data_IF_931711305966
#
_entry.id   IF_931711305966
#
_cell.length_a   1.000
_cell.length_b   1.000
_cell.length_c   1.000
_cell.angle_alpha   90.00
_cell.angle_beta   90.00
_cell.angle_gamma   90.00
#
_symmetry.space_group_name_H-M   'P 1'
#
loop_
_entity.id
_entity.type
_entity.pdbx_description
1 polymer ?
#
# COMPACT_ATOMS: atom_id res chain seq x y z
N UNK A 1 -19.09 17.44 0.16
CA UNK A 1 -19.25 18.69 1.33
C UNK A 1 -17.80 17.89 2.01
N UNK A 2 -16.85 18.46 1.81
CA UNK A 2 -15.79 18.45 3.07
C UNK A 2 -15.18 19.81 3.99
N UNK A 3 -15.25 18.77 4.76
CA UNK A 3 -14.87 19.58 6.64
C UNK A 3 -13.47 19.46 6.83
N UNK A 4 -12.95 20.89 7.28
CA UNK A 4 -11.28 20.68 7.89
C UNK A 4 -11.31 21.19 9.65
N UNK A 5 -10.14 20.55 9.94
CA UNK A 5 -9.69 20.80 11.15
C UNK A 5 -9.42 22.24 11.11
N UNK A 6 -8.35 22.41 12.32
CA UNK A 6 -7.88 23.54 12.43
C UNK A 6 -7.23 23.88 11.89
N UNK A 7 -6.25 23.25 11.37
CA UNK A 7 -4.78 22.62 11.35
C UNK A 7 -5.05 22.50 9.33
N UNK A 8 -6.26 22.58 9.00
CA UNK A 8 -6.59 22.74 7.89
C UNK A 8 -6.13 21.09 6.71
N UNK A 9 -6.74 20.24 7.55
CA UNK A 9 -6.74 18.63 7.23
C UNK A 9 -8.32 18.65 7.01
N UNK A 10 -8.78 16.96 5.70
CA UNK A 10 -10.23 17.31 5.88
C UNK A 10 -10.40 16.38 6.98
N UNK A 11 -11.32 16.67 7.72
CA UNK A 11 -11.74 15.48 8.73
C UNK A 11 -13.14 14.44 8.00
N UNK A 12 -13.50 15.03 6.56
CA UNK A 12 -15.01 14.20 5.73
C UNK A 12 -14.54 14.37 4.55
N UNK A 13 -13.96 13.20 3.67
CA UNK A 13 -13.71 13.13 2.81
C UNK A 13 -14.38 12.58 1.92
N UNK A 14 -15.97 12.97 0.99
CA UNK A 14 -16.52 12.02 0.07
C UNK A 14 -17.88 11.11 1.44
N UNK A 15 -17.82 11.59 2.59
CA UNK A 15 -18.42 10.47 3.19
C UNK A 15 -17.85 9.94 4.68
N UNK A 16 -16.54 9.99 4.33
CA UNK A 16 -15.43 9.07 5.03
C UNK A 16 -15.07 10.07 5.95
N UNK A 17 -15.04 9.82 7.31
CA UNK A 17 -14.28 10.31 8.34
C UNK A 17 -13.05 9.66 8.15
N UNK A 18 -12.42 10.86 8.57
CA UNK A 18 -10.56 11.03 8.66
C UNK A 18 -10.26 11.98 9.85
N UNK A 19 -9.13 11.06 10.80
CA UNK A 19 -9.05 11.72 12.04
C UNK A 19 -7.08 11.59 11.79
N UNK A 20 -6.55 13.08 11.99
CA UNK A 20 -5.55 13.24 11.59
C UNK A 20 -4.57 13.48 12.86
N UNK A 21 -2.88 12.87 12.91
CA UNK A 21 -1.99 13.48 13.85
C UNK A 21 -1.10 14.24 14.11
N UNK A 22 -0.28 14.72 14.64
CA UNK A 22 0.65 15.91 14.47
C UNK A 22 1.25 15.81 13.69
N UNK A 23 1.81 17.18 12.82
CA UNK A 23 2.36 17.10 11.69
C UNK A 23 1.76 17.01 10.33
N UNK A 24 -0.19 17.04 10.40
CA UNK A 24 -0.89 16.77 9.48
C UNK A 24 -0.66 15.27 8.90
N UNK A 25 -0.58 14.14 9.44
CA UNK A 25 -0.54 12.87 9.28
C UNK A 25 -1.85 12.04 9.66
N UNK A 26 -2.09 11.36 8.44
CA UNK A 26 -3.62 10.70 8.40
C UNK A 26 -3.26 9.43 9.36
N UNK A 27 -3.82 9.67 10.37
CA UNK A 27 -4.11 8.54 11.61
C UNK A 27 -5.21 7.35 11.72
N UNK A 28 -6.42 7.71 10.71
CA UNK A 28 -7.45 7.18 10.88
C UNK A 28 -8.29 7.20 9.65
N UNK A 29 -8.65 6.35 9.18
CA UNK A 29 -9.84 6.36 8.09
C UNK A 29 -10.96 5.43 8.26
N UNK A 30 -12.44 5.86 8.72
CA UNK A 30 -13.19 5.38 9.15
C UNK A 30 -14.16 4.92 8.29
N UNK A 31 -14.64 3.57 8.03
CA UNK A 31 -15.15 3.14 6.93
C UNK A 31 -16.27 2.70 7.49
N UNK A 32 -17.22 2.05 6.51
CA UNK A 32 -18.81 1.53 7.15
C UNK A 32 -18.18 -0.06 8.19
N UNK A 33 -17.37 -0.76 7.46
CA UNK A 33 -16.92 -1.98 7.72
C UNK A 33 -16.19 -1.81 9.11
N UNK A 34 -15.28 -0.70 9.28
CA UNK A 34 -14.07 -0.85 10.65
C UNK A 34 -13.02 0.26 10.31
N UNK A 35 -12.10 0.38 11.05
CA UNK A 35 -11.24 1.47 10.77
C UNK A 35 -10.05 1.43 9.76
N UNK A 36 -9.15 1.91 9.15
CA UNK A 36 -7.67 1.48 9.14
C UNK A 36 -6.74 2.37 9.96
N UNK A 37 -5.92 2.14 10.64
CA UNK A 37 -5.31 3.19 11.31
C UNK A 37 -3.71 3.01 10.68
N UNK A 38 -3.51 3.99 10.85
CA UNK A 38 -1.65 4.44 10.63
C UNK A 38 -0.54 5.09 11.47
N UNK A 39 0.64 4.34 11.54
CA UNK A 39 1.23 4.86 12.70
C UNK A 39 2.58 5.38 11.78
N UNK A 40 3.43 6.09 12.12
CA UNK A 40 4.51 6.41 11.49
C UNK A 40 6.28 7.00 12.50
N UNK A 41 7.15 7.18 11.95
CA UNK A 41 8.05 7.27 13.33
C UNK A 41 8.44 8.39 12.94
N UNK A 42 9.49 9.26 13.32
CA UNK A 42 9.96 10.42 14.11
C UNK A 42 10.12 11.44 12.56
N UNK A 43 10.91 10.38 11.80
CA UNK A 43 10.86 10.93 10.09
C UNK A 43 9.42 11.01 9.31
N UNK A 44 8.70 10.92 9.85
CA UNK A 44 7.09 10.52 9.20
C UNK A 44 7.06 9.96 8.10
N UNK A 45 7.30 8.43 8.18
CA UNK A 45 7.48 7.68 7.46
C UNK A 45 6.65 6.49 7.90
N UNK A 46 5.83 6.02 6.91
CA UNK A 46 4.47 5.09 7.63
C UNK A 46 5.25 4.09 7.69
N UNK A 47 5.09 3.39 9.34
CA UNK A 47 5.92 2.51 9.55
C UNK A 47 4.68 1.33 10.15
N UNK A 48 3.65 1.65 9.91
CA UNK A 48 2.31 0.80 10.19
C UNK A 48 1.00 0.90 9.31
N UNK A 49 0.31 0.13 9.06
CA UNK A 49 -0.95 0.36 8.81
C UNK A 49 -1.60 -1.28 9.25
N UNK A 50 -3.09 -0.94 10.47
CA UNK A 50 -4.21 -2.18 10.72
C UNK A 50 -5.31 -1.52 10.00
N UNK A 51 -5.83 -2.59 10.11
CA UNK A 51 -7.09 -2.55 9.06
C UNK A 51 -7.62 -3.81 8.98
N UNK A 52 -8.65 -3.61 9.99
CA UNK A 52 -9.75 -4.51 10.42
C UNK A 52 -8.41 -6.11 11.37
N UNK A 53 -8.25 -7.22 11.07
CA UNK A 53 -7.59 -7.86 11.63
C UNK A 53 -6.09 -8.13 11.08
N UNK A 54 -5.55 -7.38 9.92
CA UNK A 54 -4.54 -7.51 9.40
C UNK A 54 -3.79 -5.84 9.76
N UNK A 55 -2.44 -6.55 10.18
CA UNK A 55 -1.36 -5.35 10.34
C UNK A 55 -0.45 -5.01 9.03
N UNK A 56 0.33 -4.74 8.56
CA UNK A 56 1.08 -4.57 7.69
C UNK A 56 2.16 -3.42 8.38
N UNK A 57 3.64 -3.96 8.33
CA UNK A 57 4.71 -3.00 8.86
C UNK A 57 5.78 -3.17 7.76
N UNK A 58 6.13 -2.11 7.62
CA UNK A 58 6.72 -1.55 6.53
C UNK A 58 8.44 -1.26 6.73
N UNK A 59 9.38 -1.31 5.88
CA UNK A 59 10.22 -1.35 6.10
C UNK A 59 11.15 -0.07 5.08
N UNK A 60 12.27 0.31 5.55
CA UNK A 60 12.88 1.72 4.82
C UNK A 60 14.65 1.21 4.63
N UNK A 61 14.85 1.34 3.61
CA UNK A 61 16.38 1.42 3.44
C UNK A 61 16.60 3.21 3.25
N UNK A 62 17.37 3.88 3.76
CA UNK A 62 16.69 5.47 4.00
C UNK A 62 15.69 5.61 3.78
N UNK A 63 15.05 6.62 2.29
CA UNK A 63 13.63 6.88 2.09
C UNK A 63 12.57 5.80 0.80
N UNK A 64 13.59 4.73 0.48
CA UNK A 64 12.90 3.67 -0.46
C UNK A 64 12.68 2.43 0.83
N UNK A 65 11.22 2.31 0.58
CA UNK A 65 10.40 1.09 0.70
C UNK A 65 11.21 -0.26 0.56
N UNK A 66 11.89 -0.72 1.48
CA UNK A 66 12.80 -2.16 1.32
C UNK A 66 11.93 -3.15 1.27
N UNK A 67 10.74 -2.93 1.91
CA UNK A 67 10.08 -4.52 2.44
C UNK A 67 8.62 -4.26 3.21
N UNK A 68 7.96 -5.28 3.38
CA UNK A 68 6.71 -5.15 4.46
C UNK A 68 6.60 -6.46 4.97
N UNK A 69 6.23 -6.17 6.19
CA UNK A 69 5.32 -7.77 6.26
C UNK A 69 4.07 -7.53 7.01
N UNK A 70 3.06 -8.08 6.43
CA UNK A 70 1.53 -8.67 6.76
C UNK A 70 1.41 -9.74 7.71
N UNK A 71 0.31 -9.33 8.82
CA UNK A 71 0.35 -10.31 9.75
C UNK A 71 -1.13 -10.67 9.56
N UNK A 72 -2.08 -11.24 10.30
CA UNK A 72 -3.15 -11.66 10.98
C UNK A 72 -3.21 -11.26 11.86
N UNK A 73 -4.34 -10.73 12.71
CA UNK A 73 -4.03 -10.85 14.62
C UNK A 73 -4.65 -12.07 15.20
N UNK A 74 -4.64 -12.90 14.28
CA UNK A 74 -4.69 -14.47 14.55
C UNK A 74 -2.98 -14.92 15.26
N UNK A 75 -2.01 -14.09 14.31
CA UNK A 75 -0.95 -14.08 14.25
C UNK A 75 0.10 -13.22 15.28
N UNK A 76 -0.84 -12.33 16.10
CA UNK A 76 -0.23 -11.05 17.01
C UNK A 76 0.42 -12.07 18.28
N UNK A 77 1.57 -11.93 17.63
CA UNK A 77 2.10 -12.15 18.83
C UNK A 77 3.54 -13.60 18.59
N UNK A 78 3.05 -14.21 17.70
CA UNK A 78 3.99 -15.58 16.84
C UNK A 78 5.15 -14.79 16.42
N UNK A 79 5.95 -15.53 16.99
CA UNK A 79 7.50 -15.28 15.98
C UNK A 79 7.48 -15.88 14.72
N UNK A 80 7.36 -15.05 13.60
CA UNK A 80 7.88 -16.06 12.21
C UNK A 80 6.68 -16.19 11.25
N UNK A 81 5.67 -16.00 12.06
CA UNK A 81 4.28 -15.87 10.96
C UNK A 81 4.09 -14.65 10.67
N UNK A 82 3.51 -14.60 9.09
CA UNK A 82 3.05 -13.51 8.37
C UNK A 82 3.60 -13.67 6.96
N UNK A 83 3.27 -13.15 5.80
CA UNK A 83 3.69 -12.86 4.56
C UNK A 83 4.43 -11.80 4.72
N UNK A 84 6.05 -12.13 3.91
CA UNK A 84 7.25 -11.32 4.33
C UNK A 84 7.37 -10.80 2.56
N UNK A 85 7.08 -9.15 2.38
CA UNK A 85 7.50 -8.75 0.46
C UNK A 85 8.82 -7.81 0.79
N UNK A 86 9.69 -8.36 0.04
CA UNK A 86 11.12 -7.68 -0.24
C UNK A 86 10.45 -7.00 -1.33
N UNK A 87 11.17 -5.65 -1.73
CA UNK A 87 10.83 -4.67 -2.85
C UNK A 87 12.77 -4.81 -3.57
N UNK A 88 12.82 -5.08 -4.76
CA UNK A 88 14.02 -4.91 -5.65
C UNK A 88 13.65 -4.15 -6.45
N UNK A 89 14.31 -2.56 -6.99
CA UNK A 89 14.78 -1.89 -7.67
C UNK A 89 15.45 -1.65 -8.34
N UNK A 90 15.50 -0.97 -9.72
CA UNK A 90 16.59 -0.72 -11.12
C UNK A 90 17.25 -0.01 -10.41
N UNK A 91 18.27 0.39 -11.04
CA UNK A 91 19.55 1.30 -11.51
C UNK A 91 19.05 2.69 -11.40
N UNK A 92 17.43 3.41 -11.59
CA UNK A 92 16.38 4.44 -11.51
C UNK A 92 15.60 4.62 -10.37
N UNK A 93 15.72 3.59 -9.63
CA UNK A 93 15.20 3.65 -8.36
C UNK A 93 13.44 3.07 -8.64
N UNK A 94 12.95 2.76 -9.85
CA UNK A 94 11.68 1.72 -10.43
C UNK A 94 11.74 0.67 -9.10
N UNK A 95 10.49 0.49 -9.07
CA UNK A 95 10.00 -1.06 -8.58
C UNK A 95 10.52 -2.41 -9.80
N UNK A 96 11.65 -3.02 -9.42
CA UNK A 96 11.59 -4.34 -10.36
C UNK A 96 11.09 -5.61 -10.33
N UNK A 97 11.19 -6.33 -9.64
CA UNK A 97 10.78 -7.43 -8.37
C UNK A 97 10.30 -7.06 -7.05
N UNK A 98 9.11 -7.99 -6.82
CA UNK A 98 9.06 -7.99 -5.38
C UNK A 98 9.67 -9.78 -5.11
N UNK A 99 10.13 -10.03 -4.18
CA UNK A 99 10.27 -11.42 -3.57
C UNK A 99 8.94 -11.59 -2.09
N UNK A 100 8.44 -12.61 -2.25
CA UNK A 100 7.76 -13.29 -1.43
C UNK A 100 7.61 -14.21 -0.57
N UNK A 101 7.94 -13.94 0.67
CA UNK A 101 8.34 -14.89 1.98
C UNK A 101 10.11 -15.72 1.07
N UNK A 102 10.55 -15.06 1.12
CA UNK A 102 12.20 -15.43 0.29
C UNK A 102 12.51 -15.79 -0.77
N UNK A 103 11.03 -16.58 -1.53
CA UNK A 103 11.15 -17.75 -2.15
C UNK A 103 10.76 -17.20 -3.43
N UNK A 104 9.54 -16.68 -3.59
CA UNK A 104 8.57 -16.77 -5.09
C UNK A 104 8.88 -15.10 -5.71
N UNK A 105 9.44 -14.86 -7.23
CA UNK A 105 9.04 -13.65 -7.33
C UNK A 105 8.50 -13.29 -8.20
N UNK A 106 8.00 -12.42 -8.34
CA UNK A 106 6.87 -11.54 -9.30
C UNK A 106 7.42 -10.40 -10.06
N UNK A 107 7.47 -10.41 -11.01
CA UNK A 107 7.82 -8.78 -11.78
C UNK A 107 7.03 -7.67 -12.20
N UNK A 108 7.21 -6.80 -12.11
CA UNK A 108 6.40 -5.76 -12.17
C UNK A 108 6.29 -5.46 -14.09
N UNK A 109 4.87 -4.85 -14.45
CA UNK A 109 4.42 -4.88 -15.54
C UNK A 109 4.23 -3.18 -15.49
N UNK A 110 4.72 -2.35 -16.79
CA UNK A 110 4.52 -0.87 -16.33
C UNK A 110 4.10 -0.62 -18.13
N UNK A 111 3.01 0.71 -18.14
CA UNK A 111 2.64 1.39 -18.95
C UNK A 111 3.65 2.31 -19.09
N UNK A 112 3.87 2.92 -20.94
CA UNK A 112 4.52 4.11 -21.28
C UNK A 112 4.23 5.11 -20.19
N UNK A 113 3.84 5.29 -19.42
CA UNK A 113 3.48 6.62 -18.35
C UNK A 113 4.05 6.28 -16.91
N UNK A 114 4.66 4.88 -16.71
CA UNK A 114 5.79 4.52 -15.49
C UNK A 114 4.47 3.91 -14.11
N UNK A 115 2.89 3.99 -14.62
CA UNK A 115 2.30 3.16 -13.64
C UNK A 115 2.26 1.49 -13.53
N UNK A 116 2.51 1.11 -12.36
CA UNK A 116 1.95 -0.36 -12.48
C UNK A 116 0.95 -1.15 -12.90
N UNK A 117 1.01 -1.79 -14.22
CA UNK A 117 -0.44 -2.18 -14.92
C UNK A 117 -0.41 -3.84 -14.54
N UNK A 118 0.77 -4.72 -13.72
CA UNK A 118 0.43 -5.55 -13.29
C UNK A 118 1.73 -6.28 -12.56
N UNK A 119 1.73 -7.43 -12.27
CA UNK A 119 2.59 -8.40 -11.85
C UNK A 119 2.65 -10.07 -12.69
N UNK A 120 4.16 -10.33 -13.01
CA UNK A 120 3.96 -11.65 -13.54
C UNK A 120 4.97 -12.67 -13.36
N UNK A 121 4.69 -13.77 -12.76
CA UNK A 121 5.45 -14.89 -12.25
C UNK A 121 6.93 -15.05 -12.69
N UNK A 122 7.63 -15.98 -12.40
CA UNK A 122 8.87 -16.70 -12.99
C UNK A 122 8.23 -17.60 -14.01
N UNK A 123 7.57 -18.13 -14.79
CA UNK A 123 6.71 -18.25 -16.06
C UNK A 123 6.00 -17.05 -16.86
N UNK A 124 6.31 -16.22 -16.57
CA UNK A 124 5.64 -15.15 -17.22
C UNK A 124 4.33 -14.81 -17.84
N UNK A 125 3.25 -15.94 -16.65
CA UNK A 125 2.57 -15.69 -16.73
C UNK A 125 1.75 -14.65 -15.79
N UNK A 126 0.92 -13.58 -16.52
CA UNK A 126 0.26 -12.45 -15.71
C UNK A 126 -0.95 -12.95 -14.64
N UNK A 127 -0.01 -12.38 -13.15
CA UNK A 127 -1.47 -13.07 -12.10
C UNK A 127 -1.75 -12.21 -11.71
N UNK A 128 -1.42 -10.65 -12.02
CA UNK A 128 -1.60 -9.36 -11.18
C UNK A 128 -2.29 -8.13 -12.17
N UNK A 129 -3.70 -7.91 -12.62
CA UNK A 129 -3.42 -6.66 -13.68
C UNK A 129 -4.29 -5.96 -12.98
N UNK A 130 -3.99 -4.45 -13.05
CA UNK A 130 -4.80 -3.56 -12.58
C UNK A 130 -5.30 -2.55 -13.71
N UNK A 131 -6.20 -1.78 -13.51
CA UNK A 131 -6.77 -1.00 -14.45
C UNK A 131 -7.17 0.37 -14.30
N UNK A 132 -6.97 1.59 -14.57
CA UNK A 132 -6.60 3.12 -13.92
C UNK A 132 -7.94 3.71 -15.03
N UNK A 133 -8.64 4.91 -14.29
CA UNK A 133 -9.38 6.24 -15.05
C UNK A 133 -7.91 6.95 -15.39
N UNK A 134 -8.91 8.31 -16.21
CA UNK A 134 -7.28 9.44 -16.65
C UNK A 134 -6.66 9.85 -15.15
N UNK A 135 -7.44 9.75 -13.97
CA UNK A 135 -7.01 10.10 -12.59
C UNK A 135 -6.33 9.31 -11.91
N UNK A 136 -5.72 8.09 -12.20
CA UNK A 136 -5.37 7.12 -11.62
C UNK A 136 -6.05 6.06 -10.71
N UNK A 137 -6.89 6.33 -10.36
CA UNK A 137 -7.93 5.80 -9.53
C UNK A 137 -8.29 4.13 -10.29
N UNK A 138 -7.58 3.15 -9.12
CA UNK A 138 -7.85 1.88 -9.83
C UNK A 138 -9.53 1.61 -10.29
N UNK A 139 -9.78 1.17 -11.12
CA UNK A 139 -10.92 0.72 -11.46
C UNK A 139 -11.31 -0.37 -11.80
N UNK A 140 -10.30 -1.07 -11.79
CA UNK A 140 -10.01 -3.09 -11.90
C UNK A 140 -9.37 -3.51 -11.47
N UNK A 141 -8.80 -4.75 -10.48
CA UNK A 141 -7.82 -5.52 -10.12
C UNK A 141 -8.29 -6.92 -10.58
N UNK A 142 -7.20 -7.49 -11.07
CA UNK A 142 -7.94 -8.98 -10.96
C UNK A 142 -6.14 -9.57 -10.47
N UNK A 143 -6.66 -10.64 -9.75
CA UNK A 143 -5.74 -11.44 -9.09
C UNK A 143 -5.79 -13.05 -9.04
N UNK A 144 -4.58 -13.70 -10.00
CA UNK A 144 -4.80 -14.94 -10.31
C UNK A 144 -3.79 -15.95 -9.21
N UNK A 145 -3.02 -15.18 -8.41
CA UNK A 145 -1.75 -15.44 -7.85
C UNK A 145 -2.12 -16.79 -6.64
N UNK A 146 -3.59 -16.44 -6.52
CA UNK A 146 -3.73 -17.39 -5.03
C UNK A 146 -3.55 -17.09 -3.68
N UNK A 147 -2.80 -15.66 -3.50
CA UNK A 147 -2.16 -15.19 -2.46
C UNK A 147 -2.49 -14.86 -2.07
N UNK A 148 -3.16 -13.62 -2.57
CA UNK A 148 -3.70 -12.26 -2.70
C UNK A 148 -2.43 -11.44 -2.97
N UNK A 149 -1.60 -11.41 -3.96
CA UNK A 149 -0.56 -10.18 -4.25
C UNK A 149 -0.93 -9.23 -4.81
N UNK A 150 -1.98 -8.99 -5.17
CA UNK A 150 -2.62 -7.44 -5.03
C UNK A 150 -2.85 -6.76 -4.20
N UNK A 151 -3.30 -7.34 -3.12
CA UNK A 151 -2.74 -6.44 -1.68
C UNK A 151 -1.94 -5.86 -1.16
N UNK A 152 -1.25 -7.22 -1.23
CA UNK A 152 0.21 -7.08 -1.19
C UNK A 152 1.26 -6.35 -1.42
N UNK A 153 0.66 -6.52 -2.87
CA UNK A 153 1.73 -5.12 -3.88
C UNK A 153 0.76 -4.04 -3.47
N UNK A 154 1.75 -2.75 -3.04
CA UNK A 154 1.66 -1.46 -2.26
C UNK A 154 1.62 -0.68 -3.91
N UNK A 155 2.39 -0.79 -4.40
CA UNK A 155 2.90 0.17 -6.07
C UNK A 155 1.89 0.06 -6.83
N UNK A 156 1.34 1.34 -7.30
CA UNK A 156 0.16 0.89 -8.17
C UNK A 156 0.41 2.09 -9.35
N UNK A 157 -0.73 3.33 -9.40
CA UNK A 157 -0.18 4.35 -10.18
C UNK A 157 0.80 5.10 -10.05
N UNK A 158 1.53 5.70 -11.05
CA UNK A 158 3.03 6.26 -10.88
C UNK A 158 3.75 5.76 -9.42
N UNK A 159 3.73 4.31 -9.17
CA UNK A 159 4.63 3.99 -7.85
C UNK A 159 4.23 4.18 -6.45
N UNK A 160 3.07 4.63 -6.45
CA UNK A 160 2.65 5.39 -5.31
C UNK A 160 1.87 4.29 -4.48
N UNK A 161 2.21 4.32 -3.02
CA UNK A 161 1.86 3.56 -2.01
C UNK A 161 0.42 3.47 -2.37
N UNK A 162 -0.14 2.17 -2.73
CA UNK A 162 -2.44 2.74 -2.40
C UNK A 162 -2.66 1.80 -1.68
N UNK A 163 -3.33 2.11 -0.90
CA UNK A 163 -4.02 1.37 -0.06
C UNK A 163 -5.30 0.98 -0.27
N UNK A 164 -5.65 -0.40 -1.06
CA UNK A 164 -6.96 -0.78 -1.41
C UNK A 164 -8.00 -0.78 -0.49
N UNK A 165 -7.91 -0.56 0.88
CA UNK A 165 -9.27 -0.54 1.60
C UNK A 165 -9.49 0.95 2.05
N UNK A 166 -8.63 2.16 1.47
CA UNK A 166 -9.65 3.35 1.43
C UNK A 166 -9.53 3.94 -0.04
N UNK A 167 -8.95 2.78 -0.88
CA UNK A 167 -8.86 3.77 -1.80
C UNK A 167 -7.63 5.00 -2.62
N UNK A 168 -7.25 5.28 -1.62
CA UNK A 168 -6.02 6.00 -1.61
C UNK A 168 -4.75 5.98 -1.78
N UNK A 169 -4.01 6.99 -2.63
CA UNK A 169 -2.70 6.84 -2.35
C UNK A 169 -1.98 7.75 -1.54
N UNK A 170 -0.92 7.35 -0.74
CA UNK A 170 0.29 7.40 0.13
C UNK A 170 1.43 8.44 -0.27
N UNK A 171 1.54 9.43 -0.36
CA UNK A 171 2.71 10.51 -1.05
C UNK A 171 3.85 10.92 0.07
N UNK A 172 4.10 9.98 0.70
CA UNK A 172 4.68 10.67 1.78
C UNK A 172 3.58 11.13 3.11
N UNK A 173 3.73 12.81 3.40
CA UNK A 173 2.84 12.99 4.18
C UNK A 173 1.37 13.59 3.74
N UNK A 174 1.26 13.32 2.26
CA UNK A 174 -0.08 13.73 1.68
C UNK A 174 -0.98 12.20 1.37
N UNK A 175 -2.16 12.38 1.17
CA UNK A 175 -3.37 11.27 0.83
C UNK A 175 -3.80 11.71 -0.25
N UNK A 176 -3.92 10.99 -1.78
CA UNK A 176 -4.91 11.51 -2.85
C UNK A 176 -5.56 10.30 -3.28
#
# INVERSE_FOLDING_TARGET
>A
MVFYDAGGNPTLLRGVPLTWGEGRRLKRVSLSWGTVDFAYDSDGKRVRKTSGENTTTYYYNGNVLSGLVRKAAKDAGTTGTGTTVQFVYDTQGKPFMLRMNGKTDYFYLYNGLGDVTGLVDSSNQVVVRYQYNSWGKVTSTQDTSGVSLATLNPFCYRKYVYDPETGMYCLGSRYY
#
